data_IF_400264986477
#
_entry.id   IF_400264986477
#
_cell.length_a   1.000
_cell.length_b   1.000
_cell.length_c   1.000
_cell.angle_alpha   90.00
_cell.angle_beta   90.00
_cell.angle_gamma   90.00
#
_symmetry.space_group_name_H-M   'P 1'
#
loop_
_entity.id
_entity.type
_entity.pdbx_description
1 polymer ?
#
# COMPACT_ATOMS: atom_id res chain seq x y z
N UNK A 1 -69.26 -5.89 -23.91
CA UNK A 1 -68.36 -4.82 -24.30
C UNK A 1 -68.01 -4.89 -22.91
N UNK A 2 -66.69 -5.50 -22.30
CA UNK A 2 -65.60 -4.68 -21.40
C UNK A 2 -64.19 -5.94 -21.40
N UNK A 3 -63.31 -4.89 -22.21
CA UNK A 3 -61.88 -5.70 -22.42
C UNK A 3 -60.94 -5.28 -20.98
N UNK A 4 -60.66 -6.48 -20.53
CA UNK A 4 -59.44 -5.81 -19.15
C UNK A 4 -58.36 -5.77 -19.84
N UNK A 5 -58.07 -4.54 -19.45
CA UNK A 5 -56.22 -4.44 -19.55
C UNK A 5 -55.55 -4.96 -18.76
N UNK A 6 -54.28 -5.46 -18.82
CA UNK A 6 -53.76 -5.75 -18.07
C UNK A 6 -52.70 -5.28 -18.03
N UNK A 7 -52.09 -4.09 -17.10
CA UNK A 7 -51.35 -3.71 -16.94
C UNK A 7 -49.60 -4.37 -16.43
N UNK A 8 -48.85 -3.65 -17.36
CA UNK A 8 -47.47 -4.32 -17.22
C UNK A 8 -46.79 -3.16 -16.41
N UNK A 9 -46.90 -3.46 -15.27
CA UNK A 9 -45.68 -2.53 -14.68
C UNK A 9 -43.96 -3.26 -15.03
N UNK A 10 -43.32 -2.33 -15.85
CA UNK A 10 -42.38 -2.21 -15.84
C UNK A 10 -41.38 -1.68 -14.88
N UNK A 11 -40.73 -2.32 -13.68
CA UNK A 11 -39.72 -1.69 -12.82
C UNK A 11 -38.33 -1.96 -13.16
N UNK A 12 -38.40 -0.95 -13.98
CA UNK A 12 -36.72 -0.31 -14.34
C UNK A 12 -36.04 -0.30 -13.17
N UNK A 13 -34.98 -1.22 -13.00
CA UNK A 13 -34.35 -1.39 -11.77
C UNK A 13 -33.28 0.16 -12.06
N UNK A 14 -32.83 0.56 -11.35
CA UNK A 14 -32.12 1.75 -11.22
C UNK A 14 -30.90 1.25 -10.97
N UNK A 15 -30.63 0.89 -11.76
CA UNK A 15 -28.80 0.38 -12.07
C UNK A 15 -28.00 1.33 -11.56
N UNK A 16 -27.46 2.28 -9.98
CA UNK A 16 -26.43 2.99 -9.47
C UNK A 16 -25.15 2.31 -9.81
N UNK A 17 -24.33 2.87 -10.86
CA UNK A 17 -22.85 2.29 -10.61
C UNK A 17 -22.46 2.42 -9.33
N UNK A 18 -22.12 1.15 -8.88
CA UNK A 18 -21.37 1.45 -7.78
C UNK A 18 -19.78 1.43 -8.30
N UNK A 19 -19.40 3.25 -7.87
CA UNK A 19 -18.02 3.66 -8.27
C UNK A 19 -17.18 2.72 -7.56
N UNK A 20 -16.31 1.61 -8.15
CA UNK A 20 -15.28 1.05 -6.96
C UNK A 20 -14.15 1.85 -6.76
N UNK A 21 -14.35 2.26 -5.11
CA UNK A 21 -13.42 3.02 -4.51
C UNK A 21 -12.14 1.95 -4.99
N UNK A 22 -10.80 2.28 -5.36
CA UNK A 22 -9.71 1.40 -5.10
C UNK A 22 -9.26 1.59 -3.91
N UNK A 23 -9.59 0.27 -3.55
CA UNK A 23 -9.45 -0.23 -2.08
C UNK A 23 -7.89 0.33 -1.49
N UNK A 24 -7.69 0.99 -0.22
CA UNK A 24 -6.65 1.41 0.16
C UNK A 24 -6.72 -0.02 1.36
N UNK A 25 -4.93 -0.21 0.92
CA UNK A 25 -4.39 -0.77 1.83
C UNK A 25 -3.17 -0.55 2.71
N UNK A 26 -3.24 -0.26 3.84
CA UNK A 26 -2.12 0.08 5.01
C UNK A 26 -0.65 -1.06 5.42
N UNK A 27 0.23 -0.90 4.80
CA UNK A 27 1.15 -1.83 5.06
C UNK A 27 2.06 -0.58 6.15
N UNK A 28 2.88 -1.81 6.85
CA UNK A 28 3.80 -1.74 7.96
C UNK A 28 5.20 -1.92 7.03
N UNK A 29 6.19 -1.59 7.36
CA UNK A 29 7.73 -2.09 7.25
C UNK A 29 8.82 -1.49 8.09
N UNK A 30 9.72 -2.85 7.77
CA UNK A 30 11.10 -2.10 8.49
C UNK A 30 12.36 -2.21 7.63
N UNK A 31 13.26 -1.50 7.42
CA UNK A 31 14.14 -1.10 7.15
C UNK A 31 15.36 -1.31 7.68
N UNK A 32 16.02 -2.67 7.31
CA UNK A 32 16.93 -3.20 8.41
C UNK A 32 18.87 -3.35 7.85
N UNK A 33 19.67 -2.44 7.61
CA UNK A 33 20.82 -2.14 6.93
C UNK A 33 21.84 -2.29 8.26
N UNK A 34 22.98 -1.67 7.72
CA UNK A 34 24.22 -2.05 8.54
C UNK A 34 24.40 -0.25 9.47
N UNK A 35 24.23 0.43 8.36
CA UNK A 35 24.22 1.92 9.06
C UNK A 35 23.04 2.77 9.20
N UNK A 36 22.10 2.45 8.78
CA UNK A 36 20.71 2.68 8.71
C UNK A 36 19.61 1.61 8.92
N UNK A 37 18.88 1.72 9.77
CA UNK A 37 17.79 1.31 10.60
C UNK A 37 16.30 2.01 10.69
N UNK A 38 15.51 1.67 10.03
CA UNK A 38 13.70 2.50 9.87
C UNK A 38 13.07 1.62 10.11
N UNK A 39 11.62 2.41 10.36
CA UNK A 39 10.25 1.47 10.43
C UNK A 39 9.28 2.58 9.98
N UNK A 40 8.41 2.24 9.51
CA UNK A 40 7.05 3.35 8.64
C UNK A 40 6.28 2.39 8.64
N UNK A 41 4.82 3.51 7.99
CA UNK A 41 3.65 2.66 7.34
C UNK A 41 3.68 3.65 6.11
N UNK A 42 3.12 2.65 5.55
CA UNK A 42 2.65 2.80 3.68
C UNK A 42 0.98 2.89 3.60
N UNK A 43 0.29 3.52 3.22
CA UNK A 43 -1.18 3.78 2.69
C UNK A 43 -0.70 4.00 0.83
N UNK A 44 -1.31 2.49 0.56
CA UNK A 44 -1.03 2.83 -1.00
C UNK A 44 -3.00 2.37 -1.36
N UNK A 45 -2.78 2.61 -2.93
CA UNK A 45 -3.92 2.53 -3.51
C UNK A 45 -3.70 1.33 -4.71
N UNK A 46 -4.45 0.19 -4.67
CA UNK A 46 -4.11 -1.10 -5.45
C UNK A 46 -4.73 -0.81 -7.07
N UNK A 47 -3.62 -1.16 -7.87
CA UNK A 47 -3.63 -0.66 -8.90
C UNK A 47 -4.19 -2.04 -9.98
N UNK A 48 -4.74 -2.76 -9.31
CA UNK A 48 -5.47 -4.00 -9.71
C UNK A 48 -4.80 -4.98 -10.42
N UNK A 49 -3.79 -5.18 -10.25
CA UNK A 49 -2.32 -6.17 -11.07
C UNK A 49 -1.64 -6.78 -9.53
N UNK A 50 -2.03 -6.70 -8.54
CA UNK A 50 -1.23 -7.12 -7.14
C UNK A 50 -0.03 -6.26 -6.78
N UNK A 51 -0.02 -5.11 -7.63
CA UNK A 51 1.06 -3.97 -7.18
C UNK A 51 -0.26 -2.75 -6.19
N UNK A 52 0.97 -2.01 -5.64
CA UNK A 52 0.23 -1.18 -4.67
C UNK A 52 0.88 -0.04 -5.06
N UNK A 53 -0.15 1.71 -5.64
CA UNK A 53 0.89 2.58 -5.11
C UNK A 53 0.95 3.69 -4.22
N UNK A 54 1.56 3.36 -3.32
CA UNK A 54 2.21 4.39 -2.07
C UNK A 54 1.67 6.03 -2.29
N UNK A 55 0.31 6.44 -1.78
CA UNK A 55 0.24 7.40 -1.86
C UNK A 55 0.26 8.84 -0.59
N UNK A 56 0.33 7.76 0.82
CA UNK A 56 0.95 8.26 1.93
C UNK A 56 1.53 7.61 3.08
N UNK A 57 2.10 8.24 3.78
CA UNK A 57 2.95 7.44 4.65
C UNK A 57 3.82 8.01 5.60
N UNK A 58 4.14 7.25 6.24
CA UNK A 58 5.82 7.60 7.08
C UNK A 58 6.76 7.01 7.09
N UNK A 59 8.13 7.21 7.79
CA UNK A 59 8.79 6.85 7.91
C UNK A 59 9.63 7.50 9.10
N UNK A 60 10.10 6.41 10.26
CA UNK A 60 11.11 6.64 11.45
C UNK A 60 12.43 5.74 11.58
N UNK A 61 13.21 7.08 11.31
CA UNK A 61 14.78 6.34 11.38
C UNK A 61 15.23 6.19 12.84
N UNK A 62 15.66 5.40 13.46
CA UNK A 62 15.97 5.25 14.66
C UNK A 62 17.56 4.86 14.66
N UNK A 63 18.58 4.63 13.41
CA UNK A 63 19.70 4.28 13.45
C UNK A 63 20.44 4.92 12.06
N UNK A 64 21.36 5.94 11.74
CA UNK A 64 22.01 6.46 10.51
C UNK A 64 22.39 7.85 10.94
N UNK A 65 22.62 8.40 9.68
CA UNK A 65 22.82 9.94 10.00
C UNK A 65 21.38 10.98 9.60
N UNK A 66 20.68 10.27 9.19
CA UNK A 66 19.41 10.61 9.06
C UNK A 66 17.99 10.35 10.21
N UNK A 67 18.83 10.26 11.35
CA UNK A 67 17.91 9.89 12.46
C UNK A 67 16.77 11.13 12.90
N UNK A 68 14.98 10.58 12.53
CA UNK A 68 13.82 11.46 12.75
C UNK A 68 12.99 10.38 12.39
N UNK A 69 12.14 11.93 12.10
CA UNK A 69 10.52 11.52 11.12
C UNK A 69 10.32 11.72 9.85
N UNK A 70 10.07 11.29 9.13
CA UNK A 70 9.55 11.60 7.82
C UNK A 70 8.16 11.24 7.37
N UNK A 71 7.99 12.14 6.12
CA UNK A 71 6.98 12.11 5.65
C UNK A 71 6.85 11.35 4.02
N UNK A 72 6.12 10.24 3.34
CA UNK A 72 6.08 9.90 2.44
C UNK A 72 5.87 11.01 1.10
N UNK A 73 6.47 11.12 0.11
CA UNK A 73 6.50 11.68 -1.27
C UNK A 73 5.20 10.55 -1.93
N UNK A 74 4.10 11.65 -2.25
CA UNK A 74 3.36 10.36 -3.05
C UNK A 74 4.07 9.95 -4.20
N UNK A 75 3.94 8.62 -4.41
CA UNK A 75 3.93 7.81 -5.52
C UNK A 75 3.45 8.50 -7.19
N UNK A 76 3.73 7.82 -7.90
CA UNK A 76 3.24 7.98 -9.34
C UNK A 76 3.17 6.48 -10.04
N UNK A 77 2.12 6.44 -10.75
CA UNK A 77 2.50 4.90 -11.80
C UNK A 77 4.11 4.50 -12.63
N UNK A 78 4.74 5.81 -12.62
CA UNK A 78 5.56 5.66 -13.43
C UNK A 78 6.86 6.23 -12.72
N UNK A 79 8.35 6.17 -12.85
CA UNK A 79 9.29 6.75 -12.59
C UNK A 79 8.99 8.38 -12.71
N UNK A 80 9.14 9.15 -11.96
CA UNK A 80 9.49 10.38 -11.68
C UNK A 80 10.05 11.41 -10.37
N UNK A 81 10.48 11.99 -10.76
CA UNK A 81 12.26 12.86 -10.04
C UNK A 81 11.53 13.04 -8.82
N UNK A 82 11.56 12.73 -7.57
CA UNK A 82 11.99 13.28 -6.25
C UNK A 82 11.81 14.91 -6.32
N UNK A 83 11.30 15.29 -5.26
CA UNK A 83 11.14 16.96 -5.23
C UNK A 83 12.44 17.87 -5.11
N UNK A 84 13.41 17.15 -4.64
CA UNK A 84 15.13 17.65 -4.46
C UNK A 84 15.58 17.36 -6.36
N UNK A 85 15.17 16.33 -7.03
CA UNK A 85 15.69 16.14 -8.46
C UNK A 85 16.50 14.91 -8.45
N UNK A 86 16.89 14.87 -6.95
CA UNK A 86 17.76 13.79 -6.88
C UNK A 86 17.51 12.65 -7.42
N UNK A 87 16.17 11.93 -6.62
CA UNK A 87 15.97 10.33 -6.99
C UNK A 87 14.53 10.16 -8.03
N UNK A 88 15.11 9.33 -8.68
CA UNK A 88 13.88 8.54 -9.74
C UNK A 88 12.84 7.57 -8.86
N UNK A 89 11.79 7.80 -8.62
CA UNK A 89 11.13 7.18 -7.98
C UNK A 89 9.79 6.92 -8.53
N UNK A 90 8.98 5.66 -8.00
CA UNK A 90 7.61 5.14 -8.69
C UNK A 90 6.19 5.32 -7.58
N UNK A 91 7.05 4.68 -6.01
CA UNK A 91 6.23 4.40 -5.05
C UNK A 91 5.49 3.31 -4.82
N UNK A 92 5.79 2.31 -5.80
CA UNK A 92 5.13 1.10 -6.38
C UNK A 92 5.88 -0.25 -5.01
N UNK A 93 4.62 -0.66 -4.78
CA UNK A 93 4.68 -1.49 -3.43
C UNK A 93 4.25 -2.86 -3.92
N UNK A 94 5.11 -4.28 -3.48
CA UNK A 94 5.05 -5.41 -4.39
C UNK A 94 4.49 -6.21 -3.38
N UNK A 95 3.52 -6.45 -2.33
CA UNK A 95 3.45 -7.44 -1.08
C UNK A 95 3.63 -8.78 -1.51
N UNK A 96 4.35 -9.81 -0.69
CA UNK A 96 4.69 -11.13 -1.36
C UNK A 96 5.90 -11.09 -2.17
N UNK A 97 6.37 -10.18 -2.93
CA UNK A 97 7.71 -9.97 -3.21
C UNK A 97 8.93 -10.17 -2.92
N UNK A 98 9.82 -10.82 -3.31
CA UNK A 98 11.14 -10.58 -2.74
C UNK A 98 11.86 -9.37 -2.90
N UNK A 99 11.09 -8.49 -4.32
CA UNK A 99 11.46 -6.92 -4.17
C UNK A 99 10.04 -6.05 -3.77
N UNK A 100 9.93 -5.98 -2.69
CA UNK A 100 8.75 -4.86 -2.34
C UNK A 100 8.51 -3.71 -2.78
N UNK A 101 9.86 -3.28 -2.82
CA UNK A 101 9.79 -2.04 -3.68
C UNK A 101 10.23 -2.25 -5.15
N UNK A 102 9.85 -1.36 -5.98
CA UNK A 102 11.31 -1.08 -7.32
C UNK A 102 12.05 -0.86 -6.95
N UNK A 103 13.14 -0.48 -8.21
CA UNK A 103 14.25 0.07 -8.40
C UNK A 103 14.01 1.27 -8.25
N UNK A 104 12.68 2.31 -8.36
CA UNK A 104 12.85 3.64 -8.20
C UNK A 104 12.38 3.36 -6.51
N UNK A 105 11.90 2.47 -6.01
CA UNK A 105 11.95 2.30 -4.86
C UNK A 105 10.46 3.43 -4.61
N UNK A 106 10.42 3.78 -2.85
CA UNK A 106 9.62 4.84 -1.96
C UNK A 106 10.80 6.07 -1.63
N UNK A 107 10.23 7.51 -2.01
CA UNK A 107 10.75 8.93 -1.24
C UNK A 107 9.89 8.94 -0.09
N UNK A 108 10.65 9.69 1.00
CA UNK A 108 10.32 10.32 2.14
C UNK A 108 11.18 11.55 2.35
N UNK A 109 10.40 12.28 2.65
CA UNK A 109 10.79 14.32 2.89
C UNK A 109 10.74 14.35 4.35
N UNK A 110 11.63 15.47 4.74
CA UNK A 110 11.45 16.10 5.86
C UNK A 110 12.65 16.31 7.01
N UNK A 111 12.54 17.10 7.98
CA UNK A 111 14.09 17.59 8.12
C UNK A 111 15.12 17.78 7.41
N UNK A 112 15.23 18.84 6.49
CA UNK A 112 15.74 19.31 5.65
C UNK A 112 16.46 17.75 4.77
N UNK A 113 15.99 16.43 5.05
CA UNK A 113 16.38 15.07 4.19
C UNK A 113 15.64 14.83 3.35
N UNK A 114 15.74 14.07 1.95
CA UNK A 114 15.23 13.21 1.06
C UNK A 114 15.80 12.02 1.36
N UNK A 115 14.92 10.47 1.62
CA UNK A 115 15.76 9.41 1.74
C UNK A 115 14.85 8.25 0.54
N UNK A 116 15.39 7.88 -0.60
CA UNK A 116 14.79 6.83 -1.10
C UNK A 116 15.49 5.62 -0.55
N UNK A 117 14.46 4.63 -0.19
CA UNK A 117 14.54 2.80 0.20
C UNK A 117 13.81 2.72 -1.05
N UNK A 118 14.89 1.63 -1.94
CA UNK A 118 14.47 0.90 -2.98
C UNK A 118 15.45 -0.18 -3.08
N UNK A 119 15.07 -1.21 -4.53
CA UNK A 119 15.52 -2.35 -4.36
C UNK A 119 16.52 -2.64 -5.68
N UNK A 120 17.45 -3.13 -5.40
CA UNK A 120 19.16 -3.40 -5.82
C UNK A 120 18.64 -5.13 -6.89
N UNK A 121 18.03 -5.96 -5.70
CA UNK A 121 18.02 -7.66 -5.56
C UNK A 121 16.84 -7.73 -5.34
N UNK A 122 16.85 -9.02 -5.84
CA UNK A 122 15.39 -9.86 -4.58
C UNK A 122 15.83 -9.87 -3.15
N UNK A 123 15.42 -9.61 -2.24
CA UNK A 123 15.64 -9.39 -0.67
C UNK A 123 16.58 -8.66 -0.51
N UNK A 124 17.23 -7.84 -1.79
CA UNK A 124 18.28 -6.64 -0.92
C UNK A 124 18.28 -5.08 -1.66
N UNK A 125 17.95 -4.12 -0.46
CA UNK A 125 17.67 -2.59 -0.45
C UNK A 125 18.79 -2.03 -0.12
N UNK A 126 18.83 -0.81 -1.09
CA UNK A 126 19.42 0.60 -0.37
C UNK A 126 18.43 1.31 0.47
N UNK A 127 19.55 2.46 1.24
CA UNK A 127 18.89 3.76 2.13
C UNK A 127 19.72 4.58 1.49
N UNK A 128 19.24 5.35 0.74
CA UNK A 128 19.87 6.94 0.18
C UNK A 128 19.50 7.81 0.75
N UNK A 129 20.20 8.64 1.04
CA UNK A 129 19.83 10.03 2.01
C UNK A 129 20.52 10.83 0.85
N UNK A 130 19.82 12.54 0.51
CA UNK A 130 19.77 13.45 0.14
C UNK A 130 19.93 15.01 1.27
N UNK A 131 20.89 15.67 1.61
CA UNK A 131 20.65 16.75 2.51
C UNK A 131 21.64 17.67 2.04
N UNK A 132 21.38 18.98 2.33
CA UNK A 132 22.33 20.27 1.66
C UNK A 132 23.37 20.22 0.71
N UNK A 133 22.41 19.48 -0.44
CA UNK A 133 22.88 19.77 -1.81
C UNK A 133 23.98 18.02 -2.15
N UNK A 134 24.10 17.44 -1.04
CA UNK A 134 24.83 15.96 -0.76
C UNK A 134 23.98 14.92 -1.56
N UNK A 135 23.86 14.03 -1.87
CA UNK A 135 23.76 12.72 -2.01
C UNK A 135 24.62 11.56 -1.57
N UNK A 136 24.21 11.31 -0.77
CA UNK A 136 24.49 10.16 0.25
C UNK A 136 24.79 8.57 -0.04
N UNK A 137 24.92 8.11 -0.70
CA UNK A 137 24.94 6.65 -1.11
C UNK A 137 25.87 5.65 -0.16
N UNK A 138 24.58 4.83 0.36
CA UNK A 138 24.53 3.34 1.56
C UNK A 138 25.32 2.51 0.59
N UNK A 139 27.22 2.66 0.88
CA UNK A 139 27.74 1.21 -0.03
C UNK A 139 27.22 -0.11 0.67
N UNK A 140 26.71 -0.40 1.41
CA UNK A 140 25.69 -1.75 2.17
C UNK A 140 24.58 -1.78 1.87
N UNK A 141 24.01 -3.25 1.87
CA UNK A 141 22.77 -3.45 1.75
C UNK A 141 21.50 -3.94 2.94
N UNK A 142 20.66 -3.72 3.12
CA UNK A 142 20.12 -4.27 3.98
C UNK A 142 18.44 -5.09 3.45
N UNK A 143 17.79 -5.29 4.38
CA UNK A 143 16.64 -6.01 3.65
C UNK A 143 15.48 -4.81 4.32
N UNK A 144 14.44 -5.27 3.53
CA UNK A 144 13.06 -4.52 3.82
C UNK A 144 11.89 -5.77 4.15
N UNK A 145 11.00 -5.76 5.85
CA UNK A 145 10.09 -6.50 6.19
C UNK A 145 9.17 -5.57 6.09
N UNK A 146 8.03 -6.15 4.42
CA UNK A 146 6.42 -5.53 4.33
C UNK A 146 6.00 -6.88 5.10
N UNK A 147 4.36 -6.24 5.99
CA UNK A 147 3.46 -6.58 6.16
C UNK A 147 2.17 -5.37 6.23
N UNK A 148 1.09 -6.30 5.44
CA UNK A 148 -0.34 -6.01 5.20
C UNK A 148 -1.13 -5.61 7.03
N UNK A 149 -1.88 -4.44 6.89
CA UNK A 149 -2.64 -4.26 8.18
C UNK A 149 -4.18 -4.86 7.56
N UNK A 150 -4.67 -5.89 8.17
CA UNK A 150 -5.85 -6.29 7.73
C UNK A 150 -6.60 -4.98 8.12
N UNK A 151 -7.75 -4.68 6.98
CA UNK A 151 -8.67 -3.97 6.96
C UNK A 151 -10.04 -4.74 8.38
N UNK A 152 -10.48 -3.78 9.08
CA UNK A 152 -11.54 -3.86 10.24
C UNK A 152 -12.31 -4.91 9.37
N UNK A 153 -12.98 -4.22 8.87
CA UNK A 153 -13.84 -4.95 7.64
C UNK A 153 -14.01 -6.22 7.23
N UNK A 154 -12.95 -6.30 6.44
CA UNK A 154 -12.61 -7.60 6.15
C UNK A 154 -12.78 -8.91 7.53
N UNK A 155 -12.10 -8.61 8.34
CA UNK A 155 -12.66 -9.09 9.62
C UNK A 155 -13.59 -9.48 10.19
N UNK A 156 -14.65 -8.28 10.32
CA UNK A 156 -16.38 -8.27 10.07
C UNK A 156 -16.63 -9.12 9.33
N UNK A 157 -16.59 -8.69 8.23
CA UNK A 157 -17.15 -9.59 7.08
C UNK A 157 -16.57 -11.02 7.20
N UNK A 158 -15.55 -11.72 7.57
CA UNK A 158 -15.03 -13.48 7.62
C UNK A 158 -15.60 -13.84 8.84
N UNK A 159 -16.07 -13.04 9.80
CA UNK A 159 -16.95 -13.42 11.16
C UNK A 159 -17.99 -13.94 10.90
N UNK A 160 -18.99 -12.84 10.37
CA UNK A 160 -20.51 -12.62 9.67
C UNK A 160 -20.92 -14.05 8.81
N UNK A 161 -19.31 -13.99 7.56
CA UNK A 161 -19.59 -15.21 7.09
C UNK A 161 -19.69 -16.63 7.22
N UNK A 162 -19.04 -16.89 8.55
CA UNK A 162 -18.89 -18.25 9.15
C UNK A 162 -19.93 -18.07 10.54
N UNK A 163 -20.21 -17.16 10.85
CA UNK A 163 -21.66 -17.05 11.54
C UNK A 163 -22.70 -17.68 10.89
N UNK A 164 -23.03 -17.08 9.16
CA UNK A 164 -24.18 -17.28 8.61
C UNK A 164 -23.61 -18.99 8.26
N UNK A 165 -22.72 -19.49 7.76
CA UNK A 165 -22.75 -20.69 7.59
C UNK A 165 -22.79 -22.13 8.86
N UNK A 166 -22.69 -21.25 9.76
CA UNK A 166 -23.06 -22.27 11.08
C UNK A 166 -24.53 -22.31 11.33
N UNK A 167 -25.10 -21.38 11.28
CA UNK A 167 -26.76 -20.86 11.42
C UNK A 167 -26.97 -21.63 10.57
N UNK A 168 -26.93 -21.52 9.08
CA UNK A 168 -27.19 -22.44 8.29
C UNK A 168 -27.30 -23.87 8.34
N UNK A 169 -26.09 -24.57 8.79
CA UNK A 169 -25.76 -26.34 9.11
C UNK A 169 -27.18 -26.34 10.42
N UNK A 170 -26.86 -25.59 11.31
CA UNK A 170 -27.79 -25.87 12.36
C UNK A 170 -29.06 -25.92 11.79
N UNK A 171 -29.81 -25.17 10.67
CA UNK A 171 -31.41 -25.38 10.30
C UNK A 171 -31.34 -26.39 9.28
N UNK A 172 -30.28 -27.26 8.83
CA UNK A 172 -30.09 -28.68 8.63
C UNK A 172 -30.37 -29.63 9.18
N UNK A 173 -29.46 -29.86 9.83
CA UNK A 173 -29.55 -30.45 11.25
C UNK A 173 -30.36 -30.39 11.90
N UNK A 174 -31.72 -29.90 12.00
CA UNK A 174 -33.20 -29.61 12.28
C UNK A 174 -34.17 -29.90 11.55
N UNK A 175 -33.78 -30.33 10.05
CA UNK A 175 -34.84 -30.73 9.19
C UNK A 175 -34.73 -32.15 9.38
#
# INVERSE_FOLDING_TARGET
MRKNLLRWACASSLLLPLAASAAEATFNFTFQGVDNVASGQLVAEDLGDGRFLATSGDLTVTLGAAIGSYSLVPGNPSLVLSPTGTYLFDGIVEPGSDTVFTNGGVVFAGNGFEINIYSVAPGEFKFDYFTNGVNTIDPTTGTVVLSAVPEPSALLLGVLGLAAVVAARKRQAQR
#
